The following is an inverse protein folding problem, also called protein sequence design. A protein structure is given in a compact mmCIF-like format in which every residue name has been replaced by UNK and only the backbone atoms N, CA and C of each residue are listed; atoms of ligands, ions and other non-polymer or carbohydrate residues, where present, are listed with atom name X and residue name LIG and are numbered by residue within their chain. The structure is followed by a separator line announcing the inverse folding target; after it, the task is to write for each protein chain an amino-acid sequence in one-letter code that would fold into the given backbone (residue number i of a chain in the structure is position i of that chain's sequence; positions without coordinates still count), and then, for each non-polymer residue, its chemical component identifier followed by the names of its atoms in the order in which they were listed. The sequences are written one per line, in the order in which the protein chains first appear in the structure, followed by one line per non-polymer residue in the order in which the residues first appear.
data_IF_583961770065
#
_entry.id   IF_583961770065
#
_cell.length_a   1.000
_cell.length_b   1.000
_cell.length_c   1.000
_cell.angle_alpha   90.00
_cell.angle_beta   90.00
_cell.angle_gamma   90.00
#
_symmetry.space_group_name_H-M   'P 1'
#
loop_
_entity.id
_entity.type
_entity.pdbx_description
1 polymer ?
#
# COMPACT_ATOMS: atom_id res chain seq x y z
N UNK A 1 4.11 37.43 -19.65
CA UNK A 1 4.72 36.27 -20.63
C UNK A 1 5.54 35.51 -19.23
N UNK A 2 4.29 35.28 -18.37
CA UNK A 2 4.81 34.35 -17.22
C UNK A 2 5.60 33.31 -16.78
N UNK A 3 6.53 33.83 -17.10
CA UNK A 3 7.78 32.32 -16.40
C UNK A 3 7.42 31.54 -15.66
N UNK A 4 6.23 30.66 -15.12
CA UNK A 4 6.04 29.58 -14.16
C UNK A 4 7.22 28.82 -14.15
N UNK A 5 8.16 29.32 -13.32
CA UNK A 5 9.13 28.23 -12.81
C UNK A 5 8.76 26.97 -12.84
N UNK A 6 9.60 26.01 -13.01
CA UNK A 6 8.40 24.46 -13.32
C UNK A 6 9.05 24.56 -11.79
N UNK A 7 8.45 23.94 -10.41
CA UNK A 7 7.85 23.03 -9.35
C UNK A 7 9.36 22.26 -9.63
N UNK A 8 10.26 22.10 -8.08
CA UNK A 8 11.24 20.95 -8.12
C UNK A 8 9.87 19.97 -8.20
N UNK A 9 10.63 19.06 -9.09
CA UNK A 9 10.23 17.33 -8.91
C UNK A 9 10.47 16.71 -7.66
N UNK A 10 10.54 16.83 -6.88
CA UNK A 10 10.66 16.54 -5.51
C UNK A 10 10.44 14.61 -5.61
N UNK A 11 11.49 14.31 -6.32
CA UNK A 11 11.48 12.28 -6.93
C UNK A 11 10.57 11.91 -5.42
N UNK A 12 9.84 11.31 -5.71
CA UNK A 12 9.07 11.26 -4.08
C UNK A 12 10.00 9.51 -3.92
N UNK A 13 10.28 9.93 -2.43
CA UNK A 13 11.31 8.97 -2.03
C UNK A 13 11.24 7.94 -2.66
N UNK A 14 12.44 6.93 -2.86
CA UNK A 14 11.80 5.87 -3.34
C UNK A 14 11.09 4.70 -2.54
N UNK A 15 9.81 4.69 -2.78
CA UNK A 15 9.03 3.75 -1.76
C UNK A 15 9.32 2.94 -1.38
N UNK A 16 9.59 3.10 0.23
CA UNK A 16 10.16 2.23 1.18
C UNK A 16 9.97 1.02 0.60
N UNK A 17 11.26 -0.30 0.55
CA UNK A 17 10.46 -1.75 0.12
C UNK A 17 10.72 -2.59 1.36
N UNK A 18 9.87 -3.39 1.88
CA UNK A 18 10.04 -4.44 2.76
C UNK A 18 11.15 -5.20 2.97
N UNK A 19 12.27 -5.54 1.86
CA UNK A 19 13.46 -5.59 2.17
C UNK A 19 14.71 -4.67 2.95
N UNK A 20 13.91 -3.10 3.20
CA UNK A 20 14.65 -2.63 3.84
C UNK A 20 15.07 -2.91 5.16
N UNK A 21 14.04 -4.03 5.70
CA UNK A 21 14.32 -5.06 7.13
C UNK A 21 15.29 -5.86 7.49
N UNK A 22 15.40 -6.70 5.98
CA UNK A 22 16.05 -7.57 5.91
C UNK A 22 17.30 -7.99 6.46
N UNK A 23 18.30 -6.84 6.32
CA UNK A 23 19.70 -6.51 6.96
C UNK A 23 19.48 -5.72 8.06
N UNK A 24 18.81 -5.49 8.98
CA UNK A 24 18.62 -4.65 10.19
C UNK A 24 18.38 -5.86 11.54
N UNK A 25 18.57 -5.13 13.09
CA UNK A 25 18.60 -6.24 13.71
C UNK A 25 16.77 -6.96 14.14
N UNK A 26 15.93 -6.27 13.00
CA UNK A 26 14.40 -6.64 12.83
C UNK A 26 13.79 -6.80 11.55
N UNK A 27 14.81 -7.98 11.43
CA UNK A 27 13.64 -9.25 10.12
C UNK A 27 12.68 -9.29 10.31
N UNK A 28 12.54 -9.53 11.42
CA UNK A 28 10.55 -9.88 11.80
C UNK A 28 9.83 -8.96 11.08
N UNK A 29 9.91 -7.35 10.81
CA UNK A 29 9.73 -6.40 10.62
C UNK A 29 8.85 -6.65 8.62
N UNK A 30 9.51 -7.18 7.71
CA UNK A 30 9.54 -7.69 6.80
C UNK A 30 8.32 -7.85 6.36
N UNK A 31 7.73 -9.25 7.13
CA UNK A 31 6.69 -9.60 6.77
C UNK A 31 5.48 -8.81 6.87
N UNK A 32 5.48 -7.69 8.39
CA UNK A 32 4.45 -7.11 8.71
C UNK A 32 4.48 -5.69 7.71
N UNK A 33 5.38 -5.02 6.96
CA UNK A 33 5.62 -4.18 6.23
C UNK A 33 4.30 -4.40 4.96
N UNK A 34 5.20 -5.75 4.37
CA UNK A 34 4.33 -6.65 3.10
C UNK A 34 2.95 -6.54 3.28
N UNK A 35 2.50 -6.81 4.22
CA UNK A 35 0.93 -7.37 5.10
C UNK A 35 0.28 -5.79 4.91
N UNK A 36 1.03 -4.82 5.01
CA UNK A 36 0.39 -3.38 4.96
C UNK A 36 0.32 -2.81 3.30
N UNK A 37 0.83 -3.73 2.31
CA UNK A 37 0.61 -3.38 1.01
C UNK A 37 -0.52 -3.90 -0.04
N UNK A 38 -0.72 -3.15 -1.15
CA UNK A 38 -1.44 -3.49 -2.21
C UNK A 38 -0.33 -4.29 -2.80
N UNK A 39 -1.34 -5.29 -3.10
CA UNK A 39 -0.86 -6.11 -4.05
C UNK A 39 -0.97 -6.33 -5.79
N UNK A 40 -1.45 -5.26 -5.90
CA UNK A 40 -1.64 -4.55 -7.06
C UNK A 40 -0.62 -3.20 -7.85
N UNK A 41 -0.48 -2.60 -6.53
CA UNK A 41 0.30 -1.57 -6.79
C UNK A 41 1.88 -1.83 -6.76
N UNK A 42 2.04 -2.87 -5.25
CA UNK A 42 2.93 -3.03 -4.55
C UNK A 42 3.68 -1.67 -3.36
N UNK A 43 2.45 -0.72 -3.07
CA UNK A 43 2.71 0.27 -2.09
C UNK A 43 1.70 0.20 -1.26
N UNK A 44 1.86 1.07 0.20
CA UNK A 44 1.16 0.92 1.11
C UNK A 44 -0.43 1.17 0.75
N UNK A 45 -1.33 0.75 1.24
CA UNK A 45 -2.86 0.80 0.80
C UNK A 45 -2.73 2.33 1.08
N UNK A 46 -3.39 3.15 0.07
CA UNK A 46 -4.10 4.35 -0.21
C UNK A 46 -6.11 3.79 -0.70
N UNK A 47 -6.27 4.49 0.23
CA UNK A 47 -8.57 4.10 0.98
C UNK A 47 -7.72 2.60 0.78
N UNK A 48 -7.92 1.89 1.48
CA UNK A 48 -7.97 0.33 1.74
C UNK A 48 -9.65 -0.40 1.55
N UNK A 49 -9.77 -1.05 0.50
CA UNK A 49 -11.56 -1.76 0.24
C UNK A 49 -10.91 -3.24 0.31
N UNK A 50 -11.99 -3.41 0.92
CA UNK A 50 -12.26 -5.32 1.02
C UNK A 50 -13.43 -5.54 -0.04
N UNK A 51 -12.33 -6.67 -0.53
CA UNK A 51 -13.60 -7.53 -1.35
C UNK A 51 -14.41 -8.35 -0.57
N UNK A 52 -15.79 -8.87 -0.98
CA UNK A 52 -16.11 -9.98 -0.77
C UNK A 52 -15.75 -11.44 -0.03
N UNK A 53 -14.93 -11.52 -1.11
CA UNK A 53 -13.60 -13.02 -0.61
C UNK A 53 -12.82 -12.24 0.39
N UNK A 54 -12.85 -11.00 1.15
CA UNK A 54 -11.63 -10.90 1.91
C UNK A 54 -10.35 -10.57 1.70
N UNK A 55 -10.36 -10.27 0.61
CA UNK A 55 -8.88 -9.25 -0.14
C UNK A 55 -8.78 -7.60 0.28
N UNK A 56 -8.16 -7.30 0.96
CA UNK A 56 -7.93 -5.60 0.71
C UNK A 56 -7.13 -5.18 -0.70
N UNK A 57 -7.48 -4.33 -1.37
CA UNK A 57 -6.50 -3.36 -2.47
C UNK A 57 -6.78 -2.28 -2.13
N UNK A 58 -6.02 -1.05 -2.99
CA UNK A 58 -6.24 0.35 -2.43
C UNK A 58 -7.49 0.04 -3.69
N UNK A 59 -7.99 1.22 -3.03
CA UNK A 59 -9.96 1.66 -4.10
C UNK A 59 -9.61 1.73 -5.80
N UNK A 60 -8.59 2.94 -5.82
CA UNK A 60 -8.35 2.61 -7.04
C UNK A 60 -7.67 1.52 -7.79
N UNK A 61 -7.06 0.55 -7.34
CA UNK A 61 -6.55 -0.61 -7.74
C UNK A 61 -7.59 -1.81 -8.30
N UNK A 62 -8.54 -1.97 -6.96
CA UNK A 62 -9.07 -2.91 -7.06
C UNK A 62 -10.25 -2.27 -8.38
N UNK A 63 -10.69 -1.02 -8.46
CA UNK A 63 -12.01 -0.71 -9.09
C UNK A 63 -11.22 -0.90 -10.77
N UNK A 64 -10.17 -0.24 -10.94
CA UNK A 64 -9.31 -0.57 -12.61
C UNK A 64 -9.11 -2.19 -12.53
N UNK A 65 -8.93 -2.74 -11.60
CA UNK A 65 -9.02 -4.54 -11.88
C UNK A 65 -10.49 -4.93 -12.77
N UNK A 66 -11.52 -4.48 -11.48
CA UNK A 66 -12.93 -4.90 -12.09
C UNK A 66 -13.10 -4.43 -13.14
N UNK A 67 -12.75 -3.18 -14.18
CA UNK A 67 -13.12 -2.74 -15.19
C UNK A 67 -12.54 -3.92 -16.26
N UNK A 68 -11.73 -4.79 -16.21
CA UNK A 68 -11.13 -5.68 -16.83
C UNK A 68 -11.53 -6.61 -16.86
N UNK A 69 -11.48 -7.68 -15.52
CA UNK A 69 -12.62 -8.54 -15.06
C UNK A 69 -13.15 -8.70 -13.74
N UNK A 70 -14.29 -9.11 -13.99
CA UNK A 70 -15.41 -9.04 -12.95
C UNK A 70 -14.65 -10.46 -11.49
N UNK A 71 -13.24 -10.50 -11.10
CA UNK A 71 -13.17 -10.83 -10.46
C UNK A 71 -11.87 -10.48 -9.14
N UNK A 72 -11.84 -11.05 -8.28
CA UNK A 72 -10.57 -10.55 -7.49
C UNK A 72 -9.14 -11.03 -8.35
N UNK A 73 -8.34 -9.95 -8.27
CA UNK A 73 -6.84 -9.63 -8.54
C UNK A 73 -6.19 -11.12 -8.18
N UNK A 74 -6.39 -11.87 -6.47
CA UNK A 74 -5.49 -12.22 -5.70
C UNK A 74 -6.34 -14.01 -5.73
N UNK A 75 -7.21 -14.26 -5.86
CA UNK A 75 -8.24 -15.59 -5.61
C UNK A 75 -9.21 -15.62 -6.88
N UNK A 76 -9.14 -14.72 -7.52
CA UNK A 76 -9.97 -15.12 -8.92
C UNK A 76 -11.30 -14.71 -8.44
N UNK A 77 -12.22 -14.76 -7.57
CA UNK A 77 -13.67 -15.29 -6.93
C UNK A 77 -14.42 -13.85 -7.53
N UNK A 78 -15.50 -14.21 -7.79
CA UNK A 78 -16.01 -13.38 -8.58
C UNK A 78 -16.37 -11.98 -7.47
N UNK A 79 -16.40 -10.79 -8.79
CA UNK A 79 -16.58 -9.32 -7.73
C UNK A 79 -16.92 -8.12 -8.22
N UNK A 80 -17.75 -7.80 -7.79
CA UNK A 80 -18.47 -6.24 -8.47
C UNK A 80 -18.07 -5.16 -7.56
N UNK A 81 -18.20 -3.72 -8.30
CA UNK A 81 -17.61 -2.64 -7.39
C UNK A 81 -18.49 -2.00 -6.22
N UNK A 82 -19.24 -2.34 -6.74
CA UNK A 82 -20.35 -2.33 -5.47
C UNK A 82 -20.42 -2.91 -4.03
N UNK A 83 -20.12 -4.06 -4.03
CA UNK A 83 -19.65 -4.86 -2.97
C UNK A 83 -18.26 -4.91 -2.38
N UNK A 84 -17.57 -3.65 -2.99
CA UNK A 84 -16.33 -3.23 -2.71
C UNK A 84 -16.86 -2.32 -0.87
N UNK A 85 -15.90 -2.93 0.05
CA UNK A 85 -16.16 -2.24 1.83
C UNK A 85 -15.09 -1.66 2.03
N UNK A 86 -15.37 -0.33 2.66
CA UNK A 86 -13.74 0.22 3.40
C UNK A 86 -13.44 -0.02 4.35
N UNK A 87 -12.29 -0.46 4.22
CA UNK A 87 -11.32 -1.15 5.34
C UNK A 87 -11.15 -0.03 6.09
N UNK A 88 -11.41 0.30 7.24
CA UNK A 88 -11.00 1.82 7.85
C UNK A 88 -9.85 1.28 8.74
N UNK A 89 -9.85 0.11 9.52
CA UNK A 89 -8.74 -0.41 10.22
C UNK A 89 -7.72 -0.61 9.92
N UNK A 90 -7.62 -1.35 8.33
CA UNK A 90 -6.19 -1.40 7.78
C UNK A 90 -5.85 0.12 7.28
N UNK A 91 -6.64 1.02 6.54
CA UNK A 91 -6.26 2.51 6.48
C UNK A 91 -5.34 3.15 8.25
N UNK A 92 -5.97 3.10 9.12
CA UNK A 92 -5.17 3.34 10.58
C UNK A 92 -4.08 2.80 11.34
N UNK A 93 -3.75 1.41 10.47
CA UNK A 93 -2.82 0.36 10.95
C UNK A 93 -1.60 0.95 9.74
N UNK A 94 -1.92 1.25 8.30
CA UNK A 94 -0.69 1.76 7.51
C UNK A 94 -0.71 2.97 8.12
N UNK A 95 -1.51 4.23 8.10
CA UNK A 95 -1.08 5.04 8.92
C UNK A 95 -0.24 5.59 10.19
N UNK A 96 -0.49 4.48 11.01
CA UNK A 96 0.60 3.95 11.98
C UNK A 96 1.77 3.57 11.94
N UNK A 97 1.74 2.82 11.28
CA UNK A 97 3.19 1.91 10.86
C UNK A 97 3.76 3.16 9.68
N UNK A 98 3.42 3.49 8.85
CA UNK A 98 4.04 4.65 7.91
C UNK A 98 4.34 5.98 8.87
N UNK A 99 3.89 6.45 10.18
CA UNK A 99 4.56 7.25 10.81
C UNK A 99 5.83 6.97 11.78
N UNK A 100 5.54 5.48 12.24
CA UNK A 100 6.38 5.15 12.93
C UNK A 100 7.97 4.33 12.18
N UNK A 101 7.51 4.13 10.80
CA UNK A 101 8.46 3.39 10.05
C UNK A 101 9.65 3.68 10.01
N UNK A 102 10.19 4.92 9.27
CA UNK A 102 11.70 5.55 9.16
C UNK A 102 12.08 5.64 10.58
N UNK A 103 11.44 6.28 12.03
CA UNK A 103 11.83 6.19 13.29
C UNK A 103 12.39 4.44 13.16
N UNK A 104 11.59 3.80 13.62
CA UNK A 104 12.07 2.03 13.69
C UNK A 104 13.25 1.84 12.79
N UNK A 105 13.15 1.83 11.34
CA UNK A 105 14.17 1.53 10.66
C UNK A 105 15.84 2.25 11.13
N UNK A 106 15.78 3.21 11.56
CA UNK A 106 16.99 4.48 11.89
C UNK A 106 17.06 3.46 13.16
N UNK A 107 16.86 3.33 14.03
CA UNK A 107 16.71 2.24 15.78
C UNK A 107 17.49 0.55 15.38
N UNK A 108 17.11 0.10 14.18
CA UNK A 108 17.26 -1.02 13.95
C UNK A 108 18.48 -1.19 13.09
N UNK A 109 19.00 -0.08 12.38
CA UNK A 109 20.20 -0.10 11.92
C UNK A 109 21.36 0.49 11.91
N UNK A 110 21.32 0.68 13.55
CA UNK A 110 22.11 1.30 14.22
C UNK A 110 22.28 0.40 15.73
#
# INVERSE_FOLDING_TARGET
MDARLPLPTLALPPIPDPTDWDATALPLLHPLDAALRCQVCKDFFTAPVLTNCQHTFCSECIRRALQSDRVCPLCRAPEQEYRLRKNQVVADLVDAFVAARAGVLALAMG
#
